data_IF_652517698470
#
_entry.id   IF_652517698470
#
_cell.length_a   1.000
_cell.length_b   1.000
_cell.length_c   1.000
_cell.angle_alpha   90.00
_cell.angle_beta   90.00
_cell.angle_gamma   90.00
#
_symmetry.space_group_name_H-M   'P 1'
#
loop_
_entity.id
_entity.type
_entity.pdbx_description
1 polymer ?
#
# COMPACT_ATOMS: atom_id res chain seq x y z
N UNK A 1 -1.31 -16.83 6.44
CA UNK A 1 -0.07 -16.96 5.37
C UNK A 1 -0.23 -15.46 5.02
N UNK A 2 0.34 -14.38 4.49
CA UNK A 2 0.72 -13.74 3.30
C UNK A 2 1.78 -15.10 2.03
N UNK A 3 1.46 -14.84 1.16
CA UNK A 3 1.85 -15.59 -0.15
C UNK A 3 2.54 -14.74 -0.54
N UNK A 4 4.14 -14.91 0.25
CA UNK A 4 5.46 -13.94 -0.26
C UNK A 4 5.93 -14.84 -1.62
N UNK A 5 5.94 -14.81 -2.77
CA UNK A 5 7.41 -15.07 -3.59
C UNK A 5 8.47 -15.39 -3.10
N UNK A 6 8.43 -16.75 -3.82
CA UNK A 6 10.53 -17.09 -3.89
C UNK A 6 11.21 -15.98 -4.45
N UNK A 7 12.17 -15.80 -3.81
CA UNK A 7 13.16 -14.70 -4.11
C UNK A 7 12.50 -13.24 -4.47
N UNK A 8 11.63 -12.29 -3.66
CA UNK A 8 11.12 -11.25 -3.79
C UNK A 8 11.47 -10.52 -4.57
N UNK A 9 13.58 -10.09 -3.82
CA UNK A 9 14.31 -9.18 -5.19
C UNK A 9 14.41 -9.21 -6.35
N UNK A 10 14.24 -10.75 -6.98
CA UNK A 10 14.55 -10.91 -8.45
C UNK A 10 13.27 -10.57 -8.37
N UNK A 11 12.36 -11.21 -8.51
CA UNK A 11 10.48 -10.54 -9.00
C UNK A 11 10.54 -9.00 -8.83
N UNK A 12 10.91 -8.26 -7.99
CA UNK A 12 10.97 -6.83 -8.21
C UNK A 12 11.68 -5.97 -9.57
N UNK A 13 13.06 -6.83 -9.72
CA UNK A 13 13.33 -6.64 -10.62
C UNK A 13 13.55 -6.80 -11.84
N UNK A 14 12.77 -7.89 -12.12
CA UNK A 14 12.08 -8.60 -13.40
C UNK A 14 10.90 -8.47 -13.51
N UNK A 15 9.73 -8.20 -13.12
CA UNK A 15 8.62 -8.26 -13.38
C UNK A 15 8.31 -6.52 -13.56
N UNK A 16 7.89 -6.97 -15.16
CA UNK A 16 7.77 -5.50 -16.02
C UNK A 16 6.84 -4.33 -15.10
N UNK A 17 6.26 -4.76 -14.50
CA UNK A 17 4.93 -3.83 -13.88
C UNK A 17 5.94 -3.29 -13.19
N UNK A 18 6.14 -4.35 -11.75
CA UNK A 18 7.10 -3.87 -10.33
C UNK A 18 8.05 -2.97 -10.92
N UNK A 19 9.15 -3.22 -12.09
CA UNK A 19 10.29 -2.61 -12.60
C UNK A 19 9.32 -0.76 -13.06
N UNK A 20 8.51 -0.80 -13.60
CA UNK A 20 7.79 0.00 -14.25
C UNK A 20 7.17 1.10 -12.97
N UNK A 21 6.98 0.58 -11.87
CA UNK A 21 6.49 1.22 -10.61
C UNK A 21 7.56 1.60 -10.05
N UNK A 22 8.67 0.69 -9.77
CA UNK A 22 9.85 1.30 -8.90
C UNK A 22 10.41 2.78 -9.41
N UNK A 23 10.49 2.61 -10.72
CA UNK A 23 10.61 4.55 -11.16
C UNK A 23 9.78 5.56 -11.07
N UNK A 24 9.89 6.43 -10.94
CA UNK A 24 8.53 7.66 -11.00
C UNK A 24 7.70 7.30 -12.07
N UNK A 25 6.77 6.80 -11.00
CA UNK A 25 5.18 7.35 -12.04
C UNK A 25 4.37 8.25 -11.61
N UNK A 26 3.88 8.94 -12.46
CA UNK A 26 2.97 9.62 -12.33
C UNK A 26 1.31 8.92 -11.64
N UNK A 27 1.08 9.77 -10.96
CA UNK A 27 -0.89 9.36 -10.15
C UNK A 27 -1.44 10.72 -9.93
N UNK A 28 -2.98 10.32 -9.96
CA UNK A 28 -3.90 11.43 -9.77
C UNK A 28 -4.66 10.61 -8.90
N UNK A 29 -5.19 11.10 -8.29
CA UNK A 29 -6.08 10.99 -7.27
C UNK A 29 -7.67 10.23 -7.38
N UNK A 30 -7.96 9.20 -7.06
CA UNK A 30 -8.63 8.44 -7.95
C UNK A 30 -10.52 8.80 -7.03
N UNK A 31 -10.26 9.35 -6.13
CA UNK A 31 -11.93 9.37 -5.65
C UNK A 31 -12.73 10.15 -6.22
N UNK A 32 -13.73 10.16 -6.84
CA UNK A 32 -14.99 10.88 -7.25
C UNK A 32 -14.34 12.05 -8.23
N UNK A 33 -14.01 11.10 -9.43
CA UNK A 33 -13.98 12.00 -10.35
C UNK A 33 -14.96 12.43 -11.08
N UNK A 34 -16.49 12.33 -11.15
CA UNK A 34 -16.89 13.24 -11.41
C UNK A 34 -17.56 14.35 -10.12
N UNK A 35 -17.64 14.40 -9.64
CA UNK A 35 -17.31 15.28 -9.04
C UNK A 35 -16.31 16.93 -9.14
N UNK A 36 -16.92 17.94 -8.87
CA UNK A 36 -16.20 19.11 -8.82
C UNK A 36 -15.25 19.22 -7.61
N UNK A 37 -14.12 20.32 -8.46
CA UNK A 37 -12.37 20.07 -8.08
C UNK A 37 -12.39 20.34 -6.65
N UNK A 38 -13.25 20.82 -5.96
CA UNK A 38 -13.25 21.56 -4.92
C UNK A 38 -13.84 20.58 -3.61
N UNK A 39 -15.21 19.80 -4.01
CA UNK A 39 -15.42 18.58 -3.19
C UNK A 39 -14.04 17.39 -3.42
N UNK A 40 -13.72 17.14 -4.72
CA UNK A 40 -12.64 16.33 -4.81
C UNK A 40 -11.29 16.78 -4.05
N UNK A 41 -10.92 18.14 -3.87
CA UNK A 41 -10.20 18.75 -2.89
C UNK A 41 -10.37 18.12 -1.32
N UNK A 42 -11.82 18.02 -1.16
CA UNK A 42 -12.23 17.91 -0.25
C UNK A 42 -12.01 16.46 0.53
N UNK A 43 -12.51 15.88 -0.36
CA UNK A 43 -12.30 14.00 -0.47
C UNK A 43 -10.67 14.02 -0.43
N UNK A 44 -9.76 14.77 -1.28
CA UNK A 44 -8.10 14.26 -1.03
C UNK A 44 -8.11 14.62 0.95
N UNK A 45 -8.02 15.51 1.42
CA UNK A 45 -7.75 15.95 2.69
C UNK A 45 -8.26 14.87 3.64
N UNK A 46 -9.40 14.29 3.60
CA UNK A 46 -10.03 13.42 4.45
C UNK A 46 -9.11 12.48 3.99
N UNK A 47 -9.48 11.47 2.75
CA UNK A 47 -7.91 10.58 2.55
C UNK A 47 -6.81 10.55 3.12
N UNK A 48 -6.15 11.96 3.54
CA UNK A 48 -5.13 11.89 3.76
C UNK A 48 -5.05 11.62 5.55
N UNK A 49 -6.20 12.24 5.62
CA UNK A 49 -6.41 12.50 7.47
C UNK A 49 -6.38 10.90 7.66
N UNK A 50 -7.26 10.56 7.09
CA UNK A 50 -7.78 8.61 7.19
C UNK A 50 -6.56 7.87 7.45
N UNK A 51 -5.16 8.19 6.52
CA UNK A 51 -4.66 7.71 5.90
C UNK A 51 -4.28 6.47 4.96
N UNK A 52 -5.36 6.70 4.23
CA UNK A 52 -6.31 5.83 3.15
C UNK A 52 -6.03 6.57 1.98
N UNK A 53 -5.61 6.41 0.88
CA UNK A 53 -5.04 7.51 -0.17
C UNK A 53 -5.03 6.63 -1.83
N UNK A 54 -6.41 6.61 -2.12
CA UNK A 54 -6.63 5.92 -3.28
C UNK A 54 -5.54 6.61 -4.51
N UNK A 55 -5.08 5.58 -5.39
CA UNK A 55 -4.30 6.65 -6.48
C UNK A 55 -4.73 5.92 -7.84
N UNK A 56 -4.62 6.57 -8.85
CA UNK A 56 -4.27 5.74 -10.21
C UNK A 56 -3.05 6.31 -10.55
N UNK A 57 -2.37 4.91 -11.14
CA UNK A 57 -1.29 5.07 -11.31
C UNK A 57 -1.34 5.26 -13.02
N UNK A 58 -0.78 6.43 -13.84
CA UNK A 58 -1.63 6.49 -14.78
C UNK A 58 -0.93 6.36 -16.34
N UNK A 59 0.43 5.83 -15.83
CA UNK A 59 1.03 5.10 -17.13
C UNK A 59 1.03 3.79 -16.66
N UNK A 60 0.82 3.16 -15.71
CA UNK A 60 0.58 1.75 -15.96
C UNK A 60 -0.99 0.86 -15.81
N UNK A 61 -1.76 2.33 -15.75
CA UNK A 61 -2.93 1.80 -16.16
C UNK A 61 -3.71 1.47 -14.68
N UNK A 62 -3.01 1.35 -13.58
CA UNK A 62 -3.66 0.57 -12.49
C UNK A 62 -4.49 1.77 -11.40
N UNK A 63 -5.21 0.77 -10.22
CA UNK A 63 -5.58 1.50 -9.09
C UNK A 63 -5.55 1.00 -7.46
N UNK A 64 -4.64 1.75 -7.22
CA UNK A 64 -4.32 1.43 -5.34
C UNK A 64 -4.38 2.19 -4.84
N UNK A 65 -5.13 1.41 -3.32
CA UNK A 65 -5.36 2.42 -2.39
C UNK A 65 -4.42 1.98 -1.26
N UNK A 66 -3.44 3.27 -1.34
CA UNK A 66 -2.13 2.85 -0.19
C UNK A 66 -2.86 3.37 1.00
N UNK A 67 -2.30 2.57 2.38
CA UNK A 67 -2.06 3.03 3.57
C UNK A 67 -1.13 4.04 3.68
N UNK A 68 -1.25 5.41 4.44
CA UNK A 68 -0.13 6.03 4.78
C UNK A 68 0.21 6.28 6.24
N UNK A 69 1.60 5.99 5.97
CA UNK A 69 2.31 5.65 7.65
C UNK A 69 2.86 6.84 7.95
N UNK A 70 3.36 7.72 6.94
CA UNK A 70 3.74 9.33 7.16
C UNK A 70 3.47 10.00 5.87
N UNK A 71 2.96 11.39 6.37
CA UNK A 71 2.69 12.54 5.37
C UNK A 71 3.52 13.88 5.88
N UNK A 72 3.92 14.51 5.37
CA UNK A 72 4.25 16.05 5.76
C UNK A 72 4.15 16.89 4.20
N UNK A 73 3.20 17.95 4.86
CA UNK A 73 2.86 19.11 4.02
C UNK A 73 3.36 20.36 4.20
N UNK A 74 4.03 20.62 3.16
CA UNK A 74 4.62 22.06 2.67
C UNK A 74 4.09 22.74 1.50
N UNK A 75 3.04 23.78 2.06
CA UNK A 75 2.03 24.60 1.05
C UNK A 75 1.12 23.43 0.61
N UNK A 76 1.03 23.10 -0.98
CA UNK A 76 -0.21 22.46 -1.52
C UNK A 76 0.63 21.32 -1.79
N UNK A 77 2.21 21.02 -1.54
CA UNK A 77 3.09 19.68 -1.94
C UNK A 77 2.86 18.95 -0.37
N UNK A 78 2.68 17.52 -1.02
CA UNK A 78 1.86 16.96 0.14
C UNK A 78 3.03 15.44 0.00
N UNK A 79 4.02 15.23 1.21
CA UNK A 79 5.23 14.14 1.09
C UNK A 79 4.65 13.01 1.63
N UNK A 80 4.61 11.82 1.11
CA UNK A 80 4.43 10.49 1.99
C UNK A 80 5.16 9.40 1.77
N UNK A 81 4.85 8.99 2.51
CA UNK A 81 5.30 7.23 2.67
C UNK A 81 3.97 6.70 3.07
N UNK A 82 3.84 5.19 2.47
CA UNK A 82 3.16 4.24 2.17
C UNK A 82 3.59 3.20 3.83
N UNK A 83 2.91 2.41 4.69
CA UNK A 83 3.00 0.96 5.32
C UNK A 83 3.35 0.11 4.07
N UNK A 84 4.34 -0.74 4.47
CA UNK A 84 4.42 -1.78 3.43
C UNK A 84 3.24 -3.00 3.50
N UNK A 85 2.98 -3.09 1.92
CA UNK A 85 1.91 -4.03 1.54
C UNK A 85 2.44 -5.00 0.90
N UNK A 86 1.87 -5.98 -0.05
CA UNK A 86 1.95 -6.91 -0.81
C UNK A 86 1.69 -6.59 -2.01
N UNK A 87 2.40 -6.53 -3.17
CA UNK A 87 2.12 -6.11 -4.68
C UNK A 87 2.60 -7.59 -5.67
N UNK A 88 1.82 -8.58 -6.00
CA UNK A 88 2.21 -9.58 -6.73
C UNK A 88 2.74 -10.31 -6.41
N UNK A 89 2.55 -10.00 -4.39
CA UNK A 89 3.50 -11.14 -3.93
C UNK A 89 4.99 -10.48 -3.58
N UNK A 90 5.41 -9.69 -3.60
CA UNK A 90 6.35 -9.07 -3.13
C UNK A 90 5.88 -7.82 -2.12
N UNK A 91 6.72 -7.66 -1.18
CA UNK A 91 6.37 -6.79 -0.24
C UNK A 91 7.07 -5.14 -0.52
N UNK A 92 6.28 -4.49 -0.61
CA UNK A 92 6.59 -2.88 -1.05
C UNK A 92 6.01 -2.11 -0.29
N UNK A 93 6.92 -0.93 -0.47
CA UNK A 93 6.71 0.16 -0.08
C UNK A 93 6.70 1.90 -0.93
N UNK A 94 5.44 2.44 -1.14
CA UNK A 94 5.57 3.25 -1.90
C UNK A 94 5.83 4.62 -1.30
N UNK A 95 6.75 5.77 -1.94
CA UNK A 95 6.96 7.10 -1.65
C UNK A 95 6.98 7.67 -2.75
N UNK A 96 6.02 9.28 -2.41
CA UNK A 96 5.68 10.00 -3.53
C UNK A 96 5.21 11.03 -2.94
N UNK A 97 4.83 12.30 -3.81
CA UNK A 97 4.31 13.69 -3.53
C UNK A 97 3.43 13.89 -4.40
N UNK A 98 2.28 14.18 -3.85
CA UNK A 98 1.09 14.89 -4.14
C UNK A 98 0.95 16.56 -4.50
N UNK A 99 0.11 17.21 -5.42
CA UNK A 99 -0.02 18.26 -5.12
C UNK A 99 -1.53 18.14 -4.75
N UNK A 100 -2.32 19.47 -3.15
CA UNK A 100 -3.38 18.45 -3.01
C UNK A 100 -4.56 19.96 -3.73
N UNK A 101 -4.22 20.51 -4.55
CA UNK A 101 -5.04 21.61 -5.51
C UNK A 101 -4.93 20.73 -6.61
N UNK A 102 -3.98 20.21 -7.17
CA UNK A 102 -4.38 19.88 -9.15
C UNK A 102 -4.24 18.32 -8.89
N UNK A 103 -4.29 17.77 -7.91
CA UNK A 103 -4.93 16.30 -7.44
C UNK A 103 -4.05 15.18 -7.84
N UNK A 104 -2.76 15.59 -8.37
CA UNK A 104 -1.77 14.74 -9.41
C UNK A 104 -0.63 14.94 -8.18
N UNK A 105 0.30 13.84 -9.23
CA UNK A 105 1.61 13.69 -8.36
C UNK A 105 2.39 12.64 -8.93
N UNK A 106 3.45 12.04 -8.17
CA UNK A 106 4.58 11.27 -8.72
C UNK A 106 4.53 10.45 -7.49
N UNK A 107 4.62 8.95 -7.54
CA UNK A 107 5.06 7.60 -6.50
C UNK A 107 6.00 7.23 -7.46
N UNK A 108 6.89 6.30 -6.21
CA UNK A 108 7.90 5.41 -6.43
C UNK A 108 7.86 3.93 -6.00
N UNK A 109 7.50 2.81 -6.11
CA UNK A 109 7.55 1.33 -5.24
C UNK A 109 9.12 1.28 -5.15
N UNK A 110 9.19 0.85 -3.72
CA UNK A 110 10.61 0.63 -3.32
C UNK A 110 10.09 -0.91 -2.89
N UNK A 111 10.80 -1.53 -2.80
CA UNK A 111 11.04 -3.14 -2.24
C UNK A 111 11.10 -2.50 -1.01
N UNK A 112 10.10 -3.36 0.04
CA UNK A 112 10.62 -3.48 1.36
C UNK A 112 11.32 -4.36 2.23
N UNK A 113 12.86 -4.23 2.75
CA UNK A 113 14.23 -5.03 3.54
C UNK A 113 13.38 -5.35 4.56
N UNK A 114 12.40 -5.04 4.95
CA UNK A 114 11.43 -5.65 6.13
C UNK A 114 10.99 -7.11 5.98
N UNK A 115 11.85 -8.32 6.42
CA UNK A 115 11.56 -9.69 6.31
C UNK A 115 10.16 -10.11 6.25
N UNK A 116 9.10 -10.80 5.43
CA UNK A 116 7.98 -11.37 5.00
C UNK A 116 7.23 -11.96 7.00
N UNK A 117 8.24 -11.92 7.91
CA UNK A 117 8.11 -12.91 8.88
C UNK A 117 7.49 -11.81 9.66
N UNK A 118 7.33 -10.67 9.77
CA UNK A 118 6.60 -9.91 10.86
C UNK A 118 5.62 -8.83 10.82
N UNK A 119 4.00 -9.87 10.25
CA UNK A 119 2.69 -9.40 10.43
C UNK A 119 1.41 -10.28 10.66
N UNK A 120 2.59 -11.55 11.28
CA UNK A 120 1.63 -12.62 12.08
C UNK A 120 0.73 -12.13 13.23
N UNK A 121 0.18 -11.62 13.14
CA UNK A 121 -1.25 -11.19 14.24
C UNK A 121 -0.71 -12.44 14.99
N UNK A 122 0.13 -13.05 16.12
CA UNK A 122 0.52 -14.67 17.02
C UNK A 122 -0.67 -14.26 17.60
N UNK A 123 -1.68 -14.52 17.19
CA UNK A 123 -2.42 -15.71 17.90
C UNK A 123 -1.84 -16.91 17.93
N UNK A 124 -0.44 -17.36 18.27
CA UNK A 124 0.38 -18.27 18.72
C UNK A 124 -1.13 -18.75 19.65
N UNK A 125 -1.56 -19.91 19.16
CA UNK A 125 -2.19 -20.98 19.76
C UNK A 125 -1.45 -21.35 21.31
N UNK A 126 -1.83 -21.04 22.56
CA UNK A 126 -0.93 -22.19 23.79
C UNK A 126 -1.06 -23.56 23.24
N UNK A 127 -0.07 -24.47 23.70
CA UNK A 127 -0.64 -25.97 23.95
C UNK A 127 -1.95 -26.16 23.96
N UNK A 128 -1.84 -25.87 25.03
CA UNK A 128 -3.05 -25.73 26.30
C UNK A 128 -4.51 -25.52 25.24
N UNK A 129 -4.30 -24.46 24.62
CA UNK A 129 -5.56 -24.19 23.57
C UNK A 129 -6.04 -25.74 22.24
N UNK A 130 -4.89 -26.00 22.13
CA UNK A 130 -4.81 -27.27 21.01
C UNK A 130 -5.13 -28.40 21.49
N UNK A 131 -4.84 -28.37 22.86
CA UNK A 131 -5.30 -29.69 23.59
C UNK A 131 -6.73 -29.69 23.95
N UNK A 132 -7.31 -28.65 24.19
CA UNK A 132 -8.45 -28.16 24.55
C UNK A 132 -9.32 -28.66 23.27
N UNK A 133 -8.86 -28.04 22.16
CA UNK A 133 -9.63 -28.14 20.52
C UNK A 133 -9.51 -29.75 20.61
N UNK A 134 -8.52 -30.56 20.57
CA UNK A 134 -8.30 -31.78 20.65
C UNK A 134 -9.86 -32.77 21.71
N UNK A 135 -9.49 -32.12 22.43
CA UNK A 135 -10.88 -33.04 23.62
C UNK A 135 -12.05 -32.39 23.16
N UNK A 136 -12.40 -31.72 22.31
CA UNK A 136 -13.65 -31.32 21.79
C UNK A 136 -14.45 -31.80 20.40
N UNK A 137 -13.36 -33.22 19.92
CA UNK A 137 -13.23 -33.90 18.97
C UNK A 137 -13.83 -33.10 17.46
N UNK A 138 -13.21 -31.74 17.60
CA UNK A 138 -13.31 -31.41 16.03
C UNK A 138 -12.16 -31.64 14.99
N UNK A 139 -12.54 -32.17 13.81
CA UNK A 139 -11.29 -32.42 12.80
C UNK A 139 -10.96 -31.33 12.34
N UNK A 140 -9.45 -31.78 12.73
CA UNK A 140 -8.33 -30.42 12.03
C UNK A 140 -8.25 -30.47 10.48
#
# INVERSE_FOLDING_TARGET
MLASVPNPREVFQSDEFLVQLAQQSNVKFSLSEHAPVEERRERFREAIAQRKLPLTFTDAGVNLSLEIASSTTSGNKIDFESLPFLFNGVLCTARGSMDSHLLTGTVRFRLCEESNTSRDGAESWTPEQVETLRTMGLPL
#
